data_IF_381518032517
#
_entry.id   IF_381518032517
#
_cell.length_a   1.000
_cell.length_b   1.000
_cell.length_c   1.000
_cell.angle_alpha   90.00
_cell.angle_beta   90.00
_cell.angle_gamma   90.00
#
_symmetry.space_group_name_H-M   'P 1'
#
loop_
_entity.id
_entity.type
_entity.pdbx_description
1 polymer ?
#
# COMPACT_ATOMS: atom_id res chain seq x y z
N UNK A 1 -1.91 20.36 4.69
CA UNK A 1 -0.68 19.74 3.66
C UNK A 1 -0.91 18.37 3.56
N UNK A 2 -1.23 17.45 4.96
CA UNK A 2 -0.97 16.02 5.20
C UNK A 2 -1.70 15.40 4.55
N UNK A 3 -2.86 15.57 3.93
CA UNK A 3 -3.84 14.89 2.67
C UNK A 3 -3.19 14.35 1.51
N UNK A 4 -2.85 15.47 1.00
CA UNK A 4 -1.65 14.57 -0.17
C UNK A 4 -0.60 13.46 -0.23
N UNK A 5 -0.22 13.26 1.47
CA UNK A 5 0.89 13.30 1.55
C UNK A 5 0.12 11.44 2.23
N UNK A 6 -0.98 11.03 2.60
CA UNK A 6 -1.23 9.70 2.52
C UNK A 6 -2.20 9.00 1.57
N UNK A 7 -1.57 10.31 0.56
CA UNK A 7 -3.09 9.42 -0.52
C UNK A 7 -1.32 9.05 -1.58
N UNK A 8 -0.69 9.80 -1.56
CA UNK A 8 0.49 9.32 -2.19
C UNK A 8 1.45 8.21 -2.05
N UNK A 9 1.05 7.99 -0.43
CA UNK A 9 1.71 6.75 0.12
C UNK A 9 1.38 5.65 -0.25
N UNK A 10 -0.55 5.83 -0.01
CA UNK A 10 -1.24 4.37 -0.93
C UNK A 10 -0.88 4.33 -2.21
N UNK A 11 -0.82 4.93 -3.13
CA UNK A 11 0.01 4.95 -4.51
C UNK A 11 0.90 4.45 -5.09
N UNK A 12 2.24 4.82 -3.70
CA UNK A 12 3.80 4.06 -3.70
C UNK A 12 2.94 2.65 -3.17
N UNK A 13 2.76 2.49 -2.10
CA UNK A 13 2.23 1.08 -2.19
C UNK A 13 1.95 0.00 -2.86
N UNK A 14 0.38 0.75 -4.16
CA UNK A 14 -0.12 0.00 -4.95
C UNK A 14 1.33 -0.30 -6.39
N UNK A 15 2.17 0.51 -6.40
CA UNK A 15 3.51 0.68 -7.11
C UNK A 15 4.07 -0.79 -6.85
N UNK A 16 4.34 -0.78 -5.44
CA UNK A 16 5.64 -1.70 -4.96
C UNK A 16 4.66 -3.02 -4.76
N UNK A 17 3.62 -3.42 -4.58
CA UNK A 17 2.28 -4.40 -4.69
C UNK A 17 2.68 -4.74 -6.12
N UNK A 18 2.65 -4.22 -7.12
CA UNK A 18 2.14 -4.40 -8.80
C UNK A 18 3.68 -4.84 -9.10
N UNK A 19 4.92 -4.23 -8.16
CA UNK A 19 6.61 -4.81 -8.76
C UNK A 19 6.86 -6.16 -7.82
N UNK A 20 6.34 -6.04 -6.33
CA UNK A 20 6.63 -7.60 -6.11
C UNK A 20 5.84 -8.50 -6.51
N UNK A 21 5.14 -8.37 -7.56
CA UNK A 21 3.93 -9.33 -7.88
C UNK A 21 4.58 -9.84 -9.33
N UNK A 22 4.95 -9.20 -10.05
CA UNK A 22 5.96 -9.29 -11.09
C UNK A 22 6.97 -10.09 -10.81
N UNK A 23 7.84 -9.87 -9.42
CA UNK A 23 9.19 -10.07 -9.29
C UNK A 23 8.91 -11.31 -8.70
N UNK A 24 7.44 -11.81 -7.82
CA UNK A 24 7.09 -13.15 -7.81
C UNK A 24 6.84 -14.09 -8.93
N UNK A 25 6.05 -13.69 -10.01
CA UNK A 25 6.21 -14.79 -10.93
C UNK A 25 6.78 -14.80 -11.89
N UNK A 26 8.17 -13.58 -11.98
CA UNK A 26 9.03 -13.69 -12.71
C UNK A 26 10.54 -14.85 -12.32
N UNK A 27 11.06 -14.07 -10.85
CA UNK A 27 11.80 -14.73 -10.66
C UNK A 27 12.01 -15.67 -9.17
N UNK A 28 10.92 -15.83 -8.39
CA UNK A 28 10.73 -16.81 -7.66
C UNK A 28 10.08 -18.03 -8.32
N UNK A 29 11.09 -19.38 -8.30
CA UNK A 29 10.70 -21.05 -9.25
C UNK A 29 10.22 -21.85 -7.94
N UNK A 30 10.63 -21.56 -7.15
CA UNK A 30 10.03 -22.28 -5.75
C UNK A 30 8.57 -22.14 -5.52
N UNK A 31 7.39 -23.30 -5.03
CA UNK A 31 6.26 -23.03 -4.76
C UNK A 31 6.01 -21.90 -3.97
N UNK A 32 6.61 -22.43 -2.73
CA UNK A 32 6.47 -21.96 -1.38
C UNK A 32 6.49 -20.54 -1.06
N UNK A 33 7.63 -19.87 -1.82
CA UNK A 33 8.14 -18.42 -1.68
C UNK A 33 7.47 -17.86 -2.56
N UNK A 34 7.27 -18.28 -3.96
CA UNK A 34 6.34 -17.34 -4.81
C UNK A 34 4.71 -17.31 -4.25
N UNK A 35 4.04 -18.22 -3.94
CA UNK A 35 2.70 -17.86 -2.88
C UNK A 35 2.84 -17.20 -2.01
N UNK A 36 4.05 -17.34 -1.17
CA UNK A 36 3.95 -16.03 0.01
C UNK A 36 4.53 -15.10 -0.66
N UNK A 37 4.77 -14.60 -1.49
CA UNK A 37 5.46 -13.09 -2.42
C UNK A 37 4.27 -12.69 -2.83
N UNK A 38 3.27 -13.54 -3.65
CA UNK A 38 2.37 -13.62 -4.35
C UNK A 38 0.86 -12.89 -3.56
N UNK A 39 0.32 -13.62 -2.18
CA UNK A 39 -0.11 -13.04 -1.26
C UNK A 39 0.17 -11.80 -0.87
N UNK A 40 1.33 -11.50 -0.43
CA UNK A 40 2.21 -10.16 -0.04
C UNK A 40 2.10 -9.49 -1.17
N UNK A 41 2.11 -9.63 -2.10
CA UNK A 41 1.53 -8.27 -3.06
C UNK A 41 -0.01 -7.84 -2.99
N UNK A 42 -0.86 -9.25 -2.84
CA UNK A 42 -1.88 -8.82 -2.57
C UNK A 42 -2.49 -7.85 -1.18
N UNK A 43 -1.68 -8.42 -0.24
CA UNK A 43 -2.12 -7.60 0.67
C UNK A 43 -1.82 -6.29 0.89
N UNK A 44 -0.21 -6.18 0.05
CA UNK A 44 0.17 -4.36 0.01
C UNK A 44 -0.72 -3.66 -1.11
N UNK A 45 -1.48 -3.97 -2.26
CA UNK A 45 -2.46 -3.37 -3.15
C UNK A 45 -3.15 -3.55 -2.50
N UNK A 46 -4.30 -4.37 -0.85
CA UNK A 46 -5.44 -4.23 -0.68
C UNK A 46 -4.92 -3.41 0.08
N UNK A 47 -4.19 -2.94 0.78
CA UNK A 47 -3.83 -1.81 1.86
C UNK A 47 -3.57 -0.96 1.20
N UNK A 48 -2.32 -0.63 -0.18
CA UNK A 48 -2.64 1.18 -0.71
C UNK A 48 -3.82 1.30 -0.80
N UNK A 49 -4.78 0.42 -1.81
CA UNK A 49 -6.21 0.80 -1.96
C UNK A 49 -6.96 1.13 -0.84
N UNK A 50 -6.96 0.77 0.24
CA UNK A 50 -7.25 0.71 1.40
C UNK A 50 -7.57 2.06 2.01
N UNK A 51 -5.95 2.87 2.08
CA UNK A 51 -5.45 4.14 1.97
C UNK A 51 -5.81 4.91 1.26
N UNK A 52 -5.78 4.80 -0.37
CA UNK A 52 -6.51 5.81 -1.33
C UNK A 52 -8.40 5.73 -0.93
N UNK A 53 -8.56 5.25 -0.94
CA UNK A 53 -10.17 5.21 -0.36
C UNK A 53 -11.07 5.29 1.22
N UNK A 54 -9.72 5.35 2.24
CA UNK A 54 -10.15 6.16 3.64
C UNK A 54 -10.74 7.69 2.85
N UNK A 55 -11.40 7.96 3.84
CA UNK A 55 -12.02 9.34 3.80
C UNK A 55 -10.28 10.02 4.81
N UNK A 56 -9.72 10.11 4.57
CA UNK A 56 -8.75 10.88 5.37
C UNK A 56 -9.23 12.52 6.62
N UNK A 57 -10.50 12.27 6.47
CA UNK A 57 -11.00 13.55 7.19
C UNK A 57 -10.77 13.38 8.93
N UNK A 58 -9.78 12.52 9.54
CA UNK A 58 -9.32 12.06 10.61
C UNK A 58 -8.27 12.87 11.02
N UNK A 59 -8.21 14.35 11.87
CA UNK A 59 -7.42 14.80 12.21
C UNK A 59 -6.48 15.81 11.66
N UNK A 60 -6.97 16.88 11.11
CA UNK A 60 -5.78 18.05 11.11
C UNK A 60 -6.23 19.44 11.77
N UNK A 61 -6.82 18.94 12.98
CA UNK A 61 -7.34 20.52 13.35
C UNK A 61 -7.60 19.65 15.19
N UNK A 62 -6.03 19.61 16.03
CA UNK A 62 -6.78 19.98 17.38
C UNK A 62 -5.30 20.02 18.04
N UNK A 63 -4.60 21.15 17.40
CA UNK A 63 -3.52 22.06 18.02
C UNK A 63 -3.68 23.35 17.93
N UNK A 64 -4.80 24.15 18.41
CA UNK A 64 -4.55 25.43 18.72
C UNK A 64 -6.00 25.98 18.86
N UNK A 65 -6.43 25.77 20.40
CA UNK A 65 -7.31 26.55 21.01
C UNK A 65 -7.05 26.87 22.60
N UNK A 66 -6.36 27.49 23.07
CA UNK A 66 -6.37 28.11 24.56
C UNK A 66 -5.43 27.06 25.41
#
# INVERSE_FOLDING_TARGET
MSKWKIRLGGLALLILGAFLFVWSVKYVQSEWPQIFTGLLSVFSISMGFALLIMPLEIQENNSTSD
#
